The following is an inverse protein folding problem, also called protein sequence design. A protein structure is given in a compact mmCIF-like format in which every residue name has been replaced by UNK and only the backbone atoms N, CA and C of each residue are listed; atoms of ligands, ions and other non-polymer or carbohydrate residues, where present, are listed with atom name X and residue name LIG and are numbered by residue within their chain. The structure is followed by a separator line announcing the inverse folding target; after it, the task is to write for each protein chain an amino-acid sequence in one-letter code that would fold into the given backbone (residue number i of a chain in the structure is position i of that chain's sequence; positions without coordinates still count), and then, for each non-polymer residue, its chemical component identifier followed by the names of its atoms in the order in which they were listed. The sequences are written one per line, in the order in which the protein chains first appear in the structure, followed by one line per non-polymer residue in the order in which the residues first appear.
data_IF_369162083695
#
_entry.id   IF_369162083695
#
_cell.length_a   1.000
_cell.length_b   1.000
_cell.length_c   1.000
_cell.angle_alpha   90.00
_cell.angle_beta   90.00
_cell.angle_gamma   90.00
#
_symmetry.space_group_name_H-M   'P 1'
#
loop_
_entity.id
_entity.type
_entity.pdbx_description
1 polymer ?
#
# COMPACT_ATOMS: atom_id res chain seq x y z
N UNK A 1 1.68 38.94 43.79
CA UNK A 1 1.38 37.86 42.62
C UNK A 1 0.02 37.61 41.50
N UNK A 2 0.00 37.03 40.64
CA UNK A 2 -0.92 36.93 39.94
C UNK A 2 -1.13 37.50 38.63
N UNK A 3 -0.49 37.61 37.56
CA UNK A 3 -1.03 37.99 36.29
C UNK A 3 -0.68 37.30 34.75
N UNK A 4 0.24 36.09 34.81
CA UNK A 4 0.22 35.41 33.72
C UNK A 4 -0.30 34.39 33.30
N UNK A 5 -1.52 34.03 33.91
CA UNK A 5 -2.62 32.72 33.70
C UNK A 5 -3.19 32.83 31.99
N UNK A 6 -3.40 34.11 31.43
CA UNK A 6 -4.14 34.07 30.07
C UNK A 6 -3.33 34.05 29.41
N UNK A 7 -1.96 34.21 29.10
CA UNK A 7 -1.25 33.60 28.15
C UNK A 7 -0.79 32.57 27.75
N UNK A 8 -0.59 31.92 29.15
CA UNK A 8 -0.66 30.11 28.71
C UNK A 8 -1.47 29.60 28.12
N UNK A 9 -2.80 29.44 28.60
CA UNK A 9 -3.95 29.31 28.42
C UNK A 9 -4.10 29.28 26.86
N UNK A 10 -4.30 30.73 26.00
CA UNK A 10 -3.89 31.26 24.81
C UNK A 10 -3.74 30.57 23.79
N UNK A 11 -1.94 30.55 24.51
CA UNK A 11 -1.20 29.80 23.89
C UNK A 11 -1.39 28.42 23.47
N UNK A 12 -2.03 27.24 24.83
CA UNK A 12 -2.42 25.99 24.44
C UNK A 12 -3.89 25.68 23.67
N UNK A 13 -4.77 27.04 23.66
CA UNK A 13 -5.30 27.12 22.90
C UNK A 13 -5.25 27.12 21.51
N UNK A 14 -4.21 27.95 21.26
CA UNK A 14 -3.91 27.85 20.10
C UNK A 14 -3.41 26.97 19.42
N UNK A 15 -2.70 26.08 20.35
CA UNK A 15 -1.45 24.94 19.97
C UNK A 15 -2.57 23.70 19.77
N UNK A 16 -3.77 23.64 20.38
CA UNK A 16 -4.88 22.88 20.48
C UNK A 16 -5.46 23.25 19.57
N UNK A 17 -5.72 24.44 18.29
CA UNK A 17 -6.74 24.66 17.49
C UNK A 17 -6.29 24.82 15.98
N UNK A 18 -4.55 24.61 16.23
CA UNK A 18 -3.57 24.63 14.87
C UNK A 18 -3.44 22.71 14.96
N UNK A 19 -3.73 21.94 16.29
CA UNK A 19 -3.15 20.55 16.07
C UNK A 19 -4.73 20.23 15.10
N UNK A 20 -5.77 20.59 16.04
CA UNK A 20 -7.13 19.97 15.36
C UNK A 20 -7.56 20.78 13.76
N UNK A 21 -6.49 21.91 13.22
CA UNK A 21 -7.20 22.55 12.07
C UNK A 21 -6.09 21.26 11.20
N UNK A 22 -5.04 20.66 12.01
CA UNK A 22 -3.94 19.86 10.97
C UNK A 22 -4.88 18.42 10.92
N UNK A 23 -5.95 18.10 11.73
CA UNK A 23 -6.70 17.39 11.74
C UNK A 23 -7.72 17.31 10.54
N UNK A 24 -8.12 18.47 10.07
CA UNK A 24 -9.47 18.94 8.92
C UNK A 24 -8.62 18.20 7.92
N UNK A 25 -7.21 18.34 7.42
CA UNK A 25 -7.11 17.98 6.20
C UNK A 25 -7.19 16.37 5.95
N UNK A 26 -7.67 15.76 4.80
CA UNK A 26 -7.93 14.54 4.76
C UNK A 26 -7.09 13.95 4.18
N UNK A 27 -6.11 12.78 4.92
CA UNK A 27 -5.10 12.71 4.32
C UNK A 27 -5.24 11.32 3.22
N UNK A 28 -4.76 11.33 2.15
CA UNK A 28 -5.23 10.78 0.98
C UNK A 28 -4.32 9.56 1.09
N UNK A 29 -3.17 9.42 1.78
CA UNK A 29 -2.59 8.01 1.88
C UNK A 29 -3.06 7.26 2.55
N UNK A 30 -4.20 6.07 2.66
CA UNK A 30 -4.81 5.51 3.25
C UNK A 30 -4.58 3.89 2.77
N UNK A 31 -4.74 3.00 3.43
CA UNK A 31 -5.04 1.66 3.33
C UNK A 31 -6.26 1.17 2.43
N UNK A 32 -5.61 0.19 1.24
CA UNK A 32 -6.52 0.14 0.19
C UNK A 32 -6.50 0.99 -0.80
N UNK A 33 -5.38 2.25 -0.60
CA UNK A 33 -4.74 2.87 -2.04
C UNK A 33 -4.07 2.12 -2.82
N UNK A 34 -4.10 2.39 -4.17
CA UNK A 34 -3.45 1.79 -4.76
C UNK A 34 -2.40 3.00 -5.48
N UNK A 35 -0.74 2.43 -5.63
CA UNK A 35 0.18 3.08 -5.72
C UNK A 35 1.07 2.57 -7.29
N UNK A 36 1.95 3.15 -7.46
CA UNK A 36 2.99 3.08 -8.23
C UNK A 36 4.28 3.17 -7.90
N UNK A 37 5.19 2.17 -7.45
CA UNK A 37 6.21 2.28 -6.72
C UNK A 37 6.94 2.88 -8.01
N UNK A 38 8.20 4.10 -7.28
CA UNK A 38 9.35 5.03 -8.57
C UNK A 38 10.20 4.28 -8.22
N UNK A 39 11.20 4.05 -7.19
CA UNK A 39 12.58 3.60 -7.30
C UNK A 39 13.14 1.94 -6.65
N UNK A 40 14.00 1.90 -6.76
CA UNK A 40 14.62 0.48 -6.62
C UNK A 40 13.90 -0.96 -7.17
N UNK A 41 13.93 -1.92 -6.27
CA UNK A 41 13.69 -3.00 -7.86
C UNK A 41 12.30 -3.39 -8.37
N UNK A 42 11.33 -2.95 -8.01
CA UNK A 42 9.85 -2.66 -7.97
C UNK A 42 9.29 -1.74 -8.41
N UNK A 43 10.31 -0.41 -9.28
CA UNK A 43 9.90 0.47 -9.88
C UNK A 43 9.13 0.07 -11.15
N UNK A 44 7.62 1.08 -11.27
CA UNK A 44 6.72 0.85 -12.50
C UNK A 44 6.04 -0.39 -12.14
N UNK A 45 6.02 -1.01 -11.05
CA UNK A 45 5.43 -1.55 -10.18
C UNK A 45 4.10 -1.51 -9.84
N UNK A 46 2.42 -1.72 -10.25
CA UNK A 46 1.52 -1.58 -9.39
C UNK A 46 1.53 -2.07 -7.73
N UNK A 47 1.09 -1.48 -6.70
CA UNK A 47 0.81 -1.37 -5.10
C UNK A 47 -0.28 -1.25 -4.69
N UNK A 48 -0.51 -1.89 -3.97
CA UNK A 48 -1.54 -1.67 -2.58
C UNK A 48 -1.01 -1.12 -1.04
N UNK A 49 -1.18 -0.06 -0.71
CA UNK A 49 -1.00 0.55 1.09
C UNK A 49 -1.56 -0.99 1.98
N UNK A 50 -0.85 -1.28 2.75
CA UNK A 50 -1.47 -2.56 3.67
C UNK A 50 -1.67 -1.38 4.95
N UNK A 51 -0.96 -1.01 5.28
CA UNK A 51 -0.55 -0.23 6.59
C UNK A 51 0.49 1.24 6.08
N UNK A 52 -0.04 2.31 7.10
CA UNK A 52 0.80 3.29 6.61
C UNK A 52 1.06 3.35 8.10
N UNK A 53 2.81 4.26 8.08
CA UNK A 53 2.92 4.61 9.12
C UNK A 53 3.31 5.61 9.25
N UNK A 54 2.60 6.89 9.67
CA UNK A 54 3.06 8.63 9.01
C UNK A 54 3.81 9.20 9.95
N UNK A 55 3.68 8.86 11.40
CA UNK A 55 4.49 9.23 12.19
C UNK A 55 6.11 8.51 12.57
N UNK A 56 6.26 7.61 11.73
CA UNK A 56 7.37 6.96 11.73
C UNK A 56 7.71 5.41 12.63
N UNK A 57 8.82 4.68 12.77
CA UNK A 57 8.86 3.81 13.53
C UNK A 57 10.09 4.04 14.21
N UNK A 58 10.66 3.52 15.58
CA UNK A 58 11.48 3.29 16.02
C UNK A 58 12.79 3.26 15.12
N UNK A 59 12.55 2.54 14.70
CA UNK A 59 13.54 1.68 13.31
C UNK A 59 13.83 2.54 12.34
N UNK A 60 12.92 3.65 12.34
CA UNK A 60 12.21 4.26 10.67
C UNK A 60 11.88 5.50 10.91
N UNK A 61 12.44 6.92 10.99
CA UNK A 61 12.06 7.93 11.94
C UNK A 61 11.10 8.19 10.68
N UNK A 62 11.20 8.26 9.43
CA UNK A 62 10.34 8.92 8.09
C UNK A 62 9.33 8.19 8.32
N UNK A 63 8.35 8.55 7.36
CA UNK A 63 6.95 8.57 7.05
C UNK A 63 7.15 7.51 6.33
N UNK A 64 6.55 6.63 6.37
CA UNK A 64 6.69 4.66 5.38
C UNK A 64 5.40 4.24 5.45
N UNK A 65 5.10 3.52 4.32
CA UNK A 65 3.88 2.28 4.03
C UNK A 65 4.88 0.99 3.82
N UNK A 66 3.49 -0.11 4.55
CA UNK A 66 3.95 -1.32 4.00
C UNK A 66 2.92 -1.52 2.91
N UNK A 67 3.25 -1.83 1.77
CA UNK A 67 3.17 -2.29 0.13
C UNK A 67 2.93 -3.57 0.21
N UNK A 68 1.76 -4.13 -0.63
CA UNK A 68 1.65 -5.54 -1.13
C UNK A 68 1.71 -5.14 -3.00
N UNK A 69 2.27 -5.19 -4.00
CA UNK A 69 2.24 -5.33 -5.11
C UNK A 69 2.65 -6.44 -5.98
N UNK A 70 2.47 -6.10 -7.26
CA UNK A 70 2.56 -7.33 -8.22
C UNK A 70 4.21 -7.35 -8.97
N UNK A 71 4.57 -8.34 -8.68
CA UNK A 71 6.05 -8.13 -9.54
C UNK A 71 5.51 -8.74 -10.80
N UNK A 72 4.91 -9.69 -11.03
CA UNK A 72 4.55 -10.40 -12.80
C UNK A 72 3.22 -10.38 -12.73
N UNK A 73 2.60 -9.01 -13.77
CA UNK A 73 1.58 -9.17 -14.20
C UNK A 73 0.98 -10.76 -14.57
N UNK A 74 -0.24 -10.55 -14.91
CA UNK A 74 -1.12 -11.77 -15.58
C UNK A 74 -0.91 -11.25 -17.48
N UNK A 75 -0.86 -12.09 -17.91
CA UNK A 75 -0.40 -11.93 -19.41
C UNK A 75 -1.96 -11.82 -20.39
N UNK A 76 -2.07 -11.27 -21.05
CA UNK A 76 -3.73 -10.69 -21.69
C UNK A 76 -4.36 -12.37 -22.15
N UNK A 77 -5.01 -12.63 -21.59
CA UNK A 77 -5.83 -14.07 -22.16
C UNK A 77 -6.74 -14.16 -23.53
N UNK A 78 -6.69 -14.94 -24.49
CA UNK A 78 -7.36 -14.54 -25.70
C UNK A 78 -8.47 -15.79 -25.91
N UNK A 79 -9.56 -15.66 -26.33
CA UNK A 79 -10.33 -16.62 -26.46
C UNK A 79 -10.44 -18.31 -27.38
N UNK A 80 -8.98 -18.08 -28.14
CA UNK A 80 -8.13 -19.42 -28.88
C UNK A 80 -7.24 -20.16 -27.78
N UNK A 81 -7.07 -19.75 -26.42
CA UNK A 81 -6.42 -20.07 -25.99
C UNK A 81 -6.68 -21.67 -25.09
N UNK A 82 -5.98 -22.87 -25.05
CA UNK A 82 -6.33 -23.78 -24.28
C UNK A 82 -6.56 -23.50 -22.77
N UNK A 83 -7.04 -24.50 -21.92
CA UNK A 83 -6.87 -23.89 -20.31
C UNK A 83 -6.37 -24.38 -19.80
N UNK A 84 -5.30 -25.04 -20.16
CA UNK A 84 -3.57 -24.80 -19.92
C UNK A 84 -2.78 -23.60 -19.45
N UNK A 85 -3.14 -23.30 -21.00
CA UNK A 85 -2.53 -21.91 -21.28
C UNK A 85 -3.17 -20.51 -20.49
N UNK A 86 -4.13 -20.24 -20.52
CA UNK A 86 -4.77 -19.53 -19.54
C UNK A 86 -4.72 -19.74 -18.09
N UNK A 87 -4.74 -21.17 -17.92
CA UNK A 87 -4.06 -20.76 -16.26
C UNK A 87 -2.52 -20.33 -16.34
N UNK A 88 -1.63 -20.75 -16.99
CA UNK A 88 -0.26 -19.85 -16.86
C UNK A 88 -0.01 -18.64 -17.09
N UNK A 89 -1.04 -18.09 -18.17
CA UNK A 89 -0.98 -16.50 -18.31
C UNK A 89 -1.84 -15.94 -17.20
N UNK A 90 -2.48 -16.19 -16.28
CA UNK A 90 -3.77 -15.46 -15.53
C UNK A 90 -2.85 -15.53 -14.24
N UNK A 91 -1.45 -16.43 -14.00
CA UNK A 91 -0.93 -17.24 -12.41
C UNK A 91 0.30 -15.13 -12.49
N UNK A 92 -0.57 -14.65 -11.27
CA UNK A 92 0.22 -13.68 -11.03
C UNK A 92 1.34 -14.01 -9.54
N UNK A 93 2.54 -13.16 -9.79
CA UNK A 93 3.78 -12.96 -8.55
C UNK A 93 3.62 -11.61 -8.13
N UNK A 94 3.13 -11.99 -6.58
CA UNK A 94 3.49 -10.72 -5.32
C UNK A 94 4.57 -10.25 -5.06
N UNK A 95 4.87 -9.09 -4.34
CA UNK A 95 5.94 -8.67 -4.11
C UNK A 95 5.00 -8.09 -2.49
N UNK A 96 5.59 -8.21 -1.15
CA UNK A 96 5.85 -7.35 -0.21
C UNK A 96 6.91 -6.52 0.38
N UNK A 97 6.73 -5.19 0.24
CA UNK A 97 8.26 -4.52 0.63
C UNK A 97 7.40 -3.37 2.04
N UNK A 98 8.13 -2.30 2.63
CA UNK A 98 8.48 -1.14 3.50
C UNK A 98 8.85 -0.26 2.30
N UNK A 99 8.18 0.95 2.28
CA UNK A 99 8.59 1.64 0.96
C UNK A 99 8.56 3.26 1.85
N UNK A 100 9.28 4.24 1.78
CA UNK A 100 9.15 5.26 2.35
C UNK A 100 7.93 6.43 1.04
N UNK A 101 7.07 7.30 1.26
CA UNK A 101 5.98 7.76 0.76
C UNK A 101 6.84 8.75 -0.16
N UNK A 102 8.14 9.26 -0.21
CA UNK A 102 8.67 9.56 -1.15
C UNK A 102 9.11 9.15 -2.70
N UNK A 103 8.53 7.44 -2.29
CA UNK A 103 9.08 6.64 -3.33
C UNK A 103 7.87 5.84 -3.80
N UNK A 104 7.15 6.52 -3.90
CA UNK A 104 5.70 6.01 -4.18
C UNK A 104 4.89 7.35 -5.02
N UNK A 105 3.98 6.92 -5.78
CA UNK A 105 3.25 7.98 -7.22
C UNK A 105 1.81 7.56 -6.26
N UNK A 106 1.04 7.55 -5.55
CA UNK A 106 -0.33 7.47 -5.38
C UNK A 106 -0.89 7.64 -6.55
N UNK A 107 -1.99 7.09 -6.71
CA UNK A 107 -3.46 7.03 -7.51
C UNK A 107 -4.30 7.26 -7.32
N UNK A 108 -5.48 7.70 -7.68
CA UNK A 108 -6.85 7.94 -8.08
C UNK A 108 -7.65 6.62 -6.85
N UNK A 109 -7.06 5.60 -8.00
CA UNK A 109 -7.98 4.18 -7.62
C UNK A 109 -7.89 3.50 -6.65
N UNK A 110 -8.77 2.87 -5.95
CA UNK A 110 -8.84 2.08 -4.83
C UNK A 110 -8.80 0.42 -5.29
N UNK A 111 -8.59 -0.45 -4.35
CA UNK A 111 -8.10 -1.76 -4.69
C UNK A 111 -9.13 -2.19 -3.27
N UNK A 112 -10.30 -3.10 -3.26
CA UNK A 112 -10.91 -3.20 -2.25
C UNK A 112 -10.28 -5.06 -1.87
N UNK A 113 -9.29 -5.00 -1.70
CA UNK A 113 -8.40 -6.20 -1.46
C UNK A 113 -7.89 -6.35 0.19
N UNK A 114 -8.82 -6.93 1.50
CA UNK A 114 -8.12 -7.29 2.34
C UNK A 114 -7.26 -7.67 2.54
N UNK A 115 -5.92 -7.03 2.94
CA UNK A 115 -4.62 -7.70 3.05
C UNK A 115 -4.13 -7.49 4.45
N UNK A 116 -4.70 -6.59 5.51
CA UNK A 116 -4.41 -6.85 6.63
C UNK A 116 -3.63 -7.94 7.73
N UNK A 117 -4.80 -8.65 7.03
CA UNK A 117 -4.52 -10.29 8.05
C UNK A 117 -3.14 -10.92 7.17
N UNK A 118 -2.83 -11.06 6.08
CA UNK A 118 -2.26 -11.37 5.27
C UNK A 118 -0.54 -10.75 5.64
N UNK A 119 -0.33 -9.72 5.55
CA UNK A 119 0.90 -9.09 5.68
C UNK A 119 0.78 -7.93 6.89
N UNK A 120 1.15 -8.48 8.06
CA UNK A 120 2.18 -7.59 9.02
C UNK A 120 3.24 -7.11 8.75
N UNK A 121 3.91 -5.84 9.33
CA UNK A 121 5.16 -5.67 9.20
C UNK A 121 6.45 -6.64 10.00
N UNK A 122 5.72 -7.68 10.88
CA UNK A 122 7.03 -8.79 11.14
C UNK A 122 7.15 -9.74 10.03
N UNK A 123 6.37 -10.13 9.16
CA UNK A 123 6.47 -10.88 7.94
C UNK A 123 7.84 -10.42 7.13
N UNK A 124 8.59 -9.36 7.32
CA UNK A 124 9.52 -8.90 6.90
C UNK A 124 10.62 -9.51 7.85
N UNK A 125 10.60 -9.62 8.62
CA UNK A 125 12.06 -10.21 9.63
C UNK A 125 12.59 -11.51 9.36
N UNK A 126 11.25 -12.49 9.22
CA UNK A 126 11.83 -13.60 8.44
C UNK A 126 11.37 -14.01 7.57
N UNK A 127 12.18 -14.98 6.75
CA UNK A 127 12.43 -15.37 5.26
C UNK A 127 10.99 -16.15 5.19
N UNK A 128 10.58 -17.28 6.30
CA UNK A 128 9.31 -17.91 6.00
C UNK A 128 8.19 -17.50 6.25
N UNK A 129 8.01 -16.46 6.94
CA UNK A 129 6.76 -15.36 7.68
C UNK A 129 6.53 -14.88 6.17
N UNK A 130 7.91 -14.38 5.35
CA UNK A 130 7.36 -13.70 4.43
C UNK A 130 7.09 -14.26 3.02
N UNK A 131 7.29 -15.48 3.10
CA UNK A 131 7.16 -17.00 1.48
C UNK A 131 5.65 -16.97 2.35
N UNK A 132 4.84 -16.95 3.20
CA UNK A 132 3.70 -17.16 3.68
C UNK A 132 2.66 -16.15 2.98
N UNK A 133 3.00 -15.12 4.00
CA UNK A 133 2.27 -13.96 3.04
C UNK A 133 2.59 -13.63 1.64
N UNK A 134 3.57 -14.06 0.82
CA UNK A 134 3.23 -13.90 -0.38
C UNK A 134 2.92 -14.84 -1.32
N UNK A 135 2.41 -16.44 -0.93
CA UNK A 135 1.42 -16.75 -1.50
C UNK A 135 -0.02 -16.51 -1.22
N UNK A 136 -0.32 -16.02 0.15
CA UNK A 136 -1.65 -15.49 0.60
C UNK A 136 -2.03 -14.24 -0.28
N UNK A 137 -1.28 -13.55 -0.34
CA UNK A 137 -1.69 -12.36 -1.33
C UNK A 137 -1.31 -12.60 -2.44
N UNK A 138 -0.69 -13.81 -3.69
CA UNK A 138 -0.92 -14.38 -4.50
C UNK A 138 -2.19 -14.56 -4.73
N UNK A 139 -2.33 -15.80 -3.91
CA UNK A 139 -4.01 -15.95 -4.03
C UNK A 139 -5.26 -14.82 -3.94
N UNK A 140 -5.24 -14.24 -3.25
CA UNK A 140 -6.34 -12.98 -3.20
C UNK A 140 -5.89 -12.16 -4.65
N UNK A 141 -4.64 -11.89 -5.23
CA UNK A 141 -4.73 -10.99 -6.21
C UNK A 141 -5.28 -12.00 -7.11
N UNK A 142 -4.74 -13.19 -7.37
CA UNK A 142 -5.25 -14.51 -8.56
C UNK A 142 -6.79 -14.49 -8.00
N UNK A 143 -7.40 -14.64 -7.65
CA UNK A 143 -9.42 -14.42 -7.37
C UNK A 143 -9.69 -12.88 -7.77
N UNK A 144 -8.94 -12.23 -7.64
CA UNK A 144 -9.45 -10.76 -7.67
C UNK A 144 -9.52 -10.61 -9.65
N UNK A 145 -8.36 -10.96 -9.88
CA UNK A 145 -8.41 -11.14 -11.81
C UNK A 145 -8.98 -11.82 -12.30
N UNK A 146 -9.51 -13.00 -11.68
CA UNK A 146 -10.58 -13.58 -12.56
C UNK A 146 -11.95 -13.16 -12.21
N UNK A 147 -12.23 -12.41 -11.32
CA UNK A 147 -13.44 -11.73 -11.08
C UNK A 147 -13.74 -10.70 -11.80
N UNK A 148 -12.62 -10.08 -13.14
CA UNK A 148 -12.86 -9.00 -14.01
C UNK A 148 -12.34 -7.88 -13.81
N UNK A 149 -12.15 -7.64 -12.05
CA UNK A 149 -12.67 -6.02 -11.58
C UNK A 149 -11.14 -5.65 -11.30
N UNK A 150 -11.29 -4.31 -11.33
CA UNK A 150 -9.62 -3.67 -11.17
C UNK A 150 -8.76 -3.58 -12.36
N UNK A 151 -9.68 -3.32 -13.63
CA UNK A 151 -8.48 -4.19 -14.82
C UNK A 151 -7.60 -3.00 -14.95
N UNK A 152 -7.28 -1.74 -14.32
CA UNK A 152 -6.53 -1.22 -14.18
C UNK A 152 -5.26 -1.67 -13.79
N UNK A 153 -5.48 -2.02 -11.89
CA UNK A 153 -4.07 -2.80 -11.18
C UNK A 153 -3.50 -3.85 -11.86
N UNK A 154 -4.61 -4.75 -12.58
CA UNK A 154 -3.72 -6.05 -13.30
C UNK A 154 -2.53 -5.96 -14.46
N UNK A 155 -3.25 -4.55 -15.21
CA UNK A 155 -2.61 -4.56 -16.67
C UNK A 155 -1.17 -3.51 -16.53
N UNK A 156 0.23 -4.13 -17.07
CA UNK A 156 1.19 -3.57 -16.91
C UNK A 156 1.12 -2.31 -17.11
N UNK A 157 2.33 -1.28 -16.33
CA UNK A 157 2.09 0.28 -16.75
C UNK A 157 3.61 0.47 -17.71
N UNK A 158 2.68 0.64 -19.53
CA UNK A 158 4.22 1.01 -20.47
C UNK A 158 4.28 2.08 -20.18
N UNK A 159 5.92 2.41 -19.65
CA UNK A 159 6.89 3.76 -19.55
C UNK A 159 8.07 2.72 -20.23
#
# INVERSE_FOLDING_TARGET
MDSCLPIEMANNLRFRYMDQKKKKMVKFLKTNKAVIVLQGRYAGRKAVIVRTFDDGTRERPYAHCLVAGIKKYPSKVIKKDSAKKTAKKSRVKAFVKVVNYQHLMPTRYTLDVDLKDAVSPDVLQSKDKKVTALKETKKRFEERFKSGKNRWFFTKLRF
#
